data_IF_553280415588
#
_entry.id   IF_553280415588
#
_cell.length_a   1.000
_cell.length_b   1.000
_cell.length_c   1.000
_cell.angle_alpha   90.00
_cell.angle_beta   90.00
_cell.angle_gamma   90.00
#
_symmetry.space_group_name_H-M   'P 1'
#
loop_
_entity.id
_entity.type
_entity.pdbx_description
1 polymer ?
#
# COMPACT_ATOMS: atom_id res chain seq x y z
N UNK A 1 4.50 -10.58 -25.01
CA UNK A 1 3.94 -11.92 -25.12
C UNK A 1 4.24 -13.69 -24.27
N UNK A 2 5.13 -13.06 -23.57
CA UNK A 2 5.78 -13.86 -22.69
C UNK A 2 4.57 -14.92 -21.24
N UNK A 3 3.92 -13.57 -21.10
CA UNK A 3 2.21 -13.87 -20.03
C UNK A 3 1.48 -15.09 -21.30
N UNK A 4 1.62 -15.16 -21.97
CA UNK A 4 0.67 -16.18 -22.89
C UNK A 4 0.89 -17.76 -22.26
N UNK A 5 2.44 -17.72 -21.66
CA UNK A 5 2.86 -19.31 -21.31
C UNK A 5 1.53 -19.60 -20.19
N UNK A 6 1.21 -18.78 -18.94
CA UNK A 6 0.17 -19.06 -17.89
C UNK A 6 -1.26 -19.04 -18.46
N UNK A 7 -1.51 -19.15 -19.95
CA UNK A 7 -2.69 -19.25 -20.55
C UNK A 7 -3.43 -20.97 -20.10
N UNK A 8 -4.71 -20.67 -19.22
CA UNK A 8 -4.96 -21.50 -19.33
C UNK A 8 -4.35 -22.73 -18.02
N UNK A 9 -4.01 -22.14 -17.14
CA UNK A 9 -3.36 -23.03 -15.76
C UNK A 9 -4.27 -22.76 -14.89
N UNK A 10 -3.79 -23.38 -14.07
CA UNK A 10 -4.94 -23.49 -12.47
C UNK A 10 -4.17 -22.68 -11.33
N UNK A 11 -3.96 -21.76 -10.56
CA UNK A 11 -3.94 -21.70 -9.57
C UNK A 11 -4.35 -22.29 -8.43
N UNK A 12 -3.61 -23.52 -8.12
CA UNK A 12 -3.89 -24.33 -6.59
C UNK A 12 -2.84 -24.06 -5.54
N UNK A 13 -3.77 -24.70 -4.38
CA UNK A 13 -1.97 -24.54 -3.37
C UNK A 13 -1.01 -25.52 -3.55
N UNK A 14 -0.20 -24.93 -3.50
CA UNK A 14 1.29 -25.26 -3.69
C UNK A 14 1.72 -26.77 -2.16
N UNK A 15 1.13 -26.84 -1.41
CA UNK A 15 1.47 -27.35 -0.46
C UNK A 15 0.06 -28.06 0.08
N UNK A 16 -0.01 -29.37 0.65
CA UNK A 16 -1.23 -29.86 0.80
C UNK A 16 -1.95 -28.84 2.06
N UNK A 17 -3.50 -28.94 2.19
CA UNK A 17 -4.33 -28.23 3.11
C UNK A 17 -3.99 -28.09 4.30
N UNK A 18 -3.59 -29.13 5.11
CA UNK A 18 -3.03 -29.07 6.18
C UNK A 18 -1.40 -28.37 6.60
N UNK A 19 -1.30 -28.10 5.84
CA UNK A 19 0.62 -27.52 5.79
C UNK A 19 0.14 -25.53 6.17
N UNK A 20 -0.92 -25.57 5.66
CA UNK A 20 -1.41 -24.03 5.78
C UNK A 20 -2.49 -23.72 7.45
N UNK A 21 -1.62 -22.21 7.64
CA UNK A 21 -1.97 -22.01 8.99
C UNK A 21 -3.39 -21.16 8.90
N UNK A 22 -4.31 -20.30 7.92
CA UNK A 22 -5.31 -19.69 8.05
C UNK A 22 -6.39 -20.75 8.99
N UNK A 23 -7.12 -20.22 9.71
CA UNK A 23 -8.41 -20.08 10.76
C UNK A 23 -9.56 -20.16 9.72
N UNK A 24 -9.57 -19.64 8.34
CA UNK A 24 -10.55 -19.40 7.25
C UNK A 24 -10.72 -20.47 6.72
N UNK A 25 -11.95 -20.98 6.47
CA UNK A 25 -12.30 -21.88 5.59
C UNK A 25 -11.96 -21.23 4.49
N UNK A 26 -11.85 -22.02 2.83
CA UNK A 26 -11.28 -21.82 1.65
C UNK A 26 -12.48 -20.94 1.32
N UNK A 27 -13.91 -21.43 0.83
CA UNK A 27 -15.18 -21.00 0.80
C UNK A 27 -15.62 -20.57 1.48
N UNK A 28 -15.50 -19.13 1.98
CA UNK A 28 -16.16 -18.12 3.35
C UNK A 28 -16.62 -16.63 2.61
N UNK A 29 -17.68 -16.50 3.82
CA UNK A 29 -18.32 -15.33 3.06
C UNK A 29 -17.53 -13.57 3.33
N UNK A 30 -16.41 -13.64 3.78
CA UNK A 30 -15.82 -12.77 4.13
C UNK A 30 -14.76 -12.01 2.59
N UNK A 31 -14.46 -13.27 2.22
CA UNK A 31 -13.75 -12.50 0.65
C UNK A 31 -14.66 -12.18 -0.32
N UNK A 32 -14.06 -11.72 -1.13
CA UNK A 32 -14.83 -10.86 -2.31
C UNK A 32 -13.99 -10.52 -3.25
N UNK A 33 -13.05 -11.79 -3.96
CA UNK A 33 -12.26 -10.74 -5.14
C UNK A 33 -12.46 -10.73 -6.16
N UNK A 34 -14.01 -10.78 -6.66
CA UNK A 34 -14.01 -9.82 -7.71
C UNK A 34 -13.92 -10.61 -9.27
N UNK A 35 -13.69 -9.73 -10.31
CA UNK A 35 -13.56 -10.45 -11.77
C UNK A 35 -13.47 -12.17 -11.81
N UNK A 36 -14.70 -12.35 -11.53
CA UNK A 36 -15.06 -13.64 -11.57
C UNK A 36 -14.39 -15.06 -11.04
N UNK A 37 -13.29 -14.65 -9.95
CA UNK A 37 -12.69 -15.44 -9.31
C UNK A 37 -13.81 -15.67 -8.22
N UNK A 38 -14.07 -17.36 -7.18
CA UNK A 38 -14.21 -17.24 -6.46
C UNK A 38 -13.61 -17.18 -4.99
N UNK A 39 -14.20 -17.70 -3.86
CA UNK A 39 -13.21 -16.94 -2.38
C UNK A 39 -12.62 -18.95 -2.40
N UNK A 40 -13.11 -20.47 -3.30
CA UNK A 40 -12.67 -21.42 -2.79
C UNK A 40 -11.15 -21.14 -4.26
N UNK A 41 -10.13 -22.35 -3.42
CA UNK A 41 -8.91 -22.88 -5.06
C UNK A 41 -9.92 -23.92 -5.55
N UNK A 42 -9.53 -23.97 -6.83
CA UNK A 42 -8.75 -23.73 -7.68
C UNK A 42 -8.90 -22.56 -8.51
N UNK A 43 -8.27 -21.74 -8.68
CA UNK A 43 -8.09 -20.65 -9.86
C UNK A 43 -7.81 -20.43 -11.13
N UNK A 44 -8.73 -20.49 -11.82
CA UNK A 44 -8.45 -20.90 -13.50
C UNK A 44 -7.81 -19.50 -13.95
N UNK A 45 -6.94 -19.61 -14.96
CA UNK A 45 -6.51 -18.55 -15.93
C UNK A 45 -7.21 -19.22 -16.94
N UNK A 46 -8.34 -18.23 -18.15
CA UNK A 46 -8.60 -18.06 -18.87
C UNK A 46 -7.69 -18.75 -19.89
N UNK A 47 -7.74 -19.73 -21.12
CA UNK A 47 -6.78 -19.45 -22.15
C UNK A 47 -6.66 -18.48 -22.93
N UNK A 48 -7.90 -17.74 -23.37
CA UNK A 48 -7.71 -16.33 -23.89
C UNK A 48 -7.16 -15.04 -23.40
N UNK A 49 -6.54 -14.05 -24.16
CA UNK A 49 -5.56 -12.87 -23.67
C UNK A 49 -6.93 -11.98 -23.63
N UNK A 50 -8.22 -12.24 -22.99
CA UNK A 50 -9.41 -11.02 -23.14
C UNK A 50 -8.99 -10.45 -21.41
N UNK A 51 -10.06 -9.16 -21.32
CA UNK A 51 -9.80 -8.60 -19.97
C UNK A 51 -9.86 -9.15 -18.74
N UNK A 52 -10.30 -10.66 -18.77
CA UNK A 52 -10.56 -10.97 -17.72
C UNK A 52 -9.41 -12.17 -17.52
N UNK A 53 -8.61 -12.37 -18.11
CA UNK A 53 -7.33 -13.57 -18.42
C UNK A 53 -6.77 -12.45 -17.57
N UNK A 54 -6.14 -10.93 -18.48
CA UNK A 54 -5.35 -10.02 -17.64
C UNK A 54 -5.58 -9.55 -15.80
N UNK A 55 -6.76 -9.47 -15.49
CA UNK A 55 -7.21 -9.50 -14.45
C UNK A 55 -7.15 -10.33 -13.66
N UNK A 56 -7.39 -11.67 -13.63
CA UNK A 56 -7.05 -13.24 -12.83
C UNK A 56 -5.49 -13.00 -12.61
N UNK A 57 -4.74 -12.82 -13.81
CA UNK A 57 -3.37 -12.87 -13.91
C UNK A 57 -3.18 -12.07 -13.04
N UNK A 58 -3.17 -11.30 -12.94
CA UNK A 58 -2.41 -10.30 -11.92
C UNK A 58 -2.86 -10.43 -10.39
N UNK A 59 -4.24 -10.92 -10.38
CA UNK A 59 -4.76 -11.69 -8.90
C UNK A 59 -4.18 -13.09 -8.69
N UNK A 60 -2.89 -13.47 -9.08
CA UNK A 60 -2.60 -14.54 -9.15
C UNK A 60 -0.72 -14.44 -9.03
N UNK A 61 -0.17 -15.91 -8.26
CA UNK A 61 1.26 -15.73 -8.48
C UNK A 61 1.92 -15.90 -10.04
N UNK A 62 1.21 -16.33 -10.81
CA UNK A 62 1.97 -16.27 -12.13
C UNK A 62 2.17 -14.52 -12.38
N UNK A 63 2.05 -13.56 -11.77
CA UNK A 63 2.71 -12.57 -12.07
C UNK A 63 3.46 -12.14 -11.29
N UNK A 64 3.53 -12.76 -10.05
CA UNK A 64 5.22 -11.98 -9.87
C UNK A 64 6.14 -13.39 -10.14
N UNK A 65 5.46 -14.64 -10.59
CA UNK A 65 6.92 -15.11 -11.19
C UNK A 65 7.06 -14.68 -12.69
N UNK A 66 6.02 -13.80 -13.34
CA UNK A 66 6.69 -13.23 -14.66
C UNK A 66 7.70 -12.21 -14.50
N UNK A 67 7.88 -11.43 -13.40
CA UNK A 67 8.17 -10.50 -12.74
C UNK A 67 9.83 -11.17 -13.00
N UNK A 68 9.85 -11.88 -12.00
CA UNK A 68 10.94 -12.71 -11.38
C UNK A 68 11.99 -13.16 -12.73
N UNK A 69 11.02 -13.53 -13.56
CA UNK A 69 11.63 -14.34 -14.93
C UNK A 69 12.22 -13.30 -15.64
N UNK A 70 11.25 -11.72 -15.62
CA UNK A 70 11.60 -10.86 -16.26
C UNK A 70 13.02 -10.16 -15.94
N UNK A 71 12.96 -9.89 -14.46
CA UNK A 71 14.52 -9.51 -13.90
C UNK A 71 15.89 -10.42 -14.23
N UNK A 72 15.57 -11.75 -14.30
CA UNK A 72 16.56 -12.80 -14.24
C UNK A 72 17.07 -12.26 -16.05
N UNK A 73 16.12 -12.62 -16.57
CA UNK A 73 16.59 -12.16 -18.24
C UNK A 73 17.31 -11.02 -18.73
N UNK A 74 16.85 -9.88 -17.22
CA UNK A 74 17.89 -8.39 -17.53
C UNK A 74 18.39 -8.71 -16.99
N UNK A 75 19.17 -9.27 -15.89
CA UNK A 75 20.29 -9.36 -15.60
C UNK A 75 21.40 -9.86 -16.34
N UNK A 76 20.82 -11.25 -16.99
CA UNK A 76 21.28 -11.90 -18.14
C UNK A 76 21.88 -11.09 -19.10
N UNK A 77 20.88 -10.66 -19.90
CA UNK A 77 21.17 -9.56 -21.44
C UNK A 77 21.52 -8.00 -21.14
N UNK A 78 21.77 -7.71 -19.80
CA UNK A 78 22.14 -6.59 -19.76
C UNK A 78 23.67 -6.53 -19.26
N UNK A 79 23.72 -7.52 -18.46
CA UNK A 79 25.16 -7.93 -17.67
C UNK A 79 25.68 -7.40 -16.07
N UNK A 80 23.99 -7.19 -15.81
CA UNK A 80 24.14 -6.25 -13.98
C UNK A 80 25.11 -7.15 -13.53
N UNK A 81 25.98 -6.75 -12.71
CA UNK A 81 26.66 -7.15 -11.63
C UNK A 81 28.39 -8.40 -12.46
N UNK A 82 28.64 -7.79 -13.51
CA UNK A 82 29.20 -8.54 -14.12
C UNK A 82 30.59 -7.21 -14.21
N UNK A 83 30.67 -6.70 -14.07
CA UNK A 83 31.62 -5.83 -14.16
C UNK A 83 31.94 -4.97 -12.49
N UNK A 84 33.07 -4.07 -12.30
CA UNK A 84 33.27 -3.51 -11.18
C UNK A 84 32.21 -2.42 -10.76
N UNK A 85 31.81 -1.71 -11.56
CA UNK A 85 30.29 -0.86 -11.31
C UNK A 85 29.08 -1.56 -10.47
N UNK A 86 28.91 -0.88 -9.46
CA UNK A 86 27.68 -1.41 -9.09
C UNK A 86 26.09 -0.84 -9.89
N UNK A 87 25.89 -2.11 -9.89
CA UNK A 87 24.11 -1.69 -10.86
C UNK A 87 23.26 -1.83 -9.90
N UNK A 88 22.22 -1.16 -10.11
CA UNK A 88 20.75 -1.31 -8.90
C UNK A 88 19.74 -1.87 -9.71
N UNK A 89 18.68 -2.90 -9.63
CA UNK A 89 17.55 -3.13 -9.74
C UNK A 89 16.58 -3.23 -8.86
N UNK A 90 15.53 -2.55 -9.09
CA UNK A 90 14.33 -2.38 -8.16
C UNK A 90 13.63 -3.56 -8.98
N UNK A 91 13.28 -3.91 -7.97
CA UNK A 91 11.57 -4.75 -8.31
C UNK A 91 10.72 -4.86 -6.97
N UNK A 92 9.55 -4.86 -7.87
CA UNK A 92 8.12 -4.93 -6.79
C UNK A 92 7.46 -6.47 -7.48
N UNK A 93 6.82 -6.93 -6.52
CA UNK A 93 6.23 -8.31 -6.34
C UNK A 93 4.28 -7.73 -6.43
N UNK A 94 3.62 -6.91 -6.90
CA UNK A 94 2.69 -6.01 -6.61
C UNK A 94 1.39 -7.45 -6.62
N UNK A 95 1.61 -8.66 -7.09
CA UNK A 95 0.74 -9.39 -7.17
C UNK A 95 0.52 -9.79 -5.46
N UNK A 96 0.98 -9.98 -4.80
CA UNK A 96 0.67 -9.88 -3.38
C UNK A 96 -0.26 -9.12 -2.97
N UNK A 97 0.01 -7.36 -3.20
CA UNK A 97 -1.19 -6.83 -3.05
C UNK A 97 -2.29 -6.71 -3.61
N UNK A 98 -2.12 -7.44 -5.22
CA UNK A 98 -4.04 -7.32 -5.78
C UNK A 98 -4.28 -9.12 -5.21
N UNK A 99 -3.74 -9.92 -4.54
CA UNK A 99 -4.17 -10.76 -3.80
C UNK A 99 -4.60 -11.05 -2.51
N UNK A 100 -3.91 -10.05 -1.93
CA UNK A 100 -4.37 -8.94 -0.45
C UNK A 100 -5.77 -8.22 -0.82
N UNK A 101 -5.90 -7.70 -1.59
CA UNK A 101 -6.99 -6.50 -2.07
C UNK A 101 -8.19 -7.70 -2.05
N UNK A 102 -8.19 -8.87 -2.97
CA UNK A 102 -9.20 -9.90 -3.23
C UNK A 102 -9.84 -10.60 -2.53
N UNK A 103 -8.67 -11.30 -1.71
CA UNK A 103 -9.11 -12.22 -0.38
C UNK A 103 -8.15 -11.92 0.93
N UNK A 104 -7.86 -10.86 1.16
CA UNK A 104 -7.58 -11.01 2.62
C UNK A 104 -6.32 -11.26 3.04
N UNK A 105 -5.73 -10.60 3.98
CA UNK A 105 -4.43 -10.98 4.63
C UNK A 105 -4.86 -12.52 5.61
N UNK A 106 -6.12 -12.98 5.72
CA UNK A 106 -6.11 -14.36 6.28
C UNK A 106 -6.48 -15.80 5.10
N UNK A 107 -6.53 -15.25 4.17
CA UNK A 107 -6.92 -16.09 3.28
C UNK A 107 -5.87 -17.39 2.73
N UNK A 108 -6.24 -18.75 2.25
CA UNK A 108 -5.49 -19.38 1.92
C UNK A 108 -4.89 -19.21 0.51
N UNK A 109 -5.26 -17.86 -0.13
CA UNK A 109 -4.78 -17.57 -1.55
C UNK A 109 -3.71 -16.60 -0.78
N UNK A 110 -3.50 -15.31 -0.13
CA UNK A 110 -3.02 -15.16 0.60
C UNK A 110 -1.59 -15.60 1.05
N UNK A 111 -2.02 -17.05 2.61
CA UNK A 111 -0.66 -17.62 2.70
C UNK A 111 -0.10 -18.62 1.60
N UNK A 112 -0.85 -19.13 0.39
CA UNK A 112 0.27 -19.37 -0.73
C UNK A 112 0.96 -18.29 -1.48
N UNK A 113 0.59 -17.42 -1.21
CA UNK A 113 1.01 -16.29 -2.34
C UNK A 113 2.11 -15.89 -1.21
N UNK A 114 2.43 -15.87 -0.33
CA UNK A 114 3.62 -16.10 0.52
C UNK A 114 4.55 -17.33 0.30
N UNK A 115 3.76 -18.24 0.32
CA UNK A 115 5.00 -19.51 0.09
C UNK A 115 5.20 -19.02 -1.17
N UNK A 116 4.97 -18.86 -2.14
CA UNK A 116 5.22 -18.97 -3.72
C UNK A 116 6.31 -18.00 -3.79
N UNK A 117 5.90 -16.46 -2.98
CA UNK A 117 7.05 -15.48 -2.84
C UNK A 117 8.53 -16.01 -2.12
N UNK A 118 8.43 -16.53 -0.96
CA UNK A 118 9.49 -17.33 -0.50
C UNK A 118 10.24 -18.31 -1.13
N UNK A 119 9.63 -19.17 -2.15
CA UNK A 119 10.22 -20.35 -2.96
C UNK A 119 11.02 -19.13 -4.07
N UNK A 120 10.41 -18.13 -4.68
CA UNK A 120 10.42 -17.49 -5.82
C UNK A 120 11.96 -16.28 -5.43
N UNK A 121 12.14 -15.63 -4.28
CA UNK A 121 13.02 -15.46 -3.75
C UNK A 121 14.11 -16.14 -3.32
N UNK A 122 13.76 -17.19 -2.70
CA UNK A 122 15.23 -18.46 -2.75
C UNK A 122 15.65 -18.61 -3.75
N UNK A 123 14.90 -18.86 -4.83
CA UNK A 123 15.18 -19.20 -6.34
C UNK A 123 16.36 -18.18 -6.84
N UNK A 124 15.98 -16.69 -6.80
CA UNK A 124 15.89 -15.63 -7.55
C UNK A 124 17.55 -15.49 -6.37
N UNK A 125 17.94 -15.20 -5.50
CA UNK A 125 19.21 -15.63 -4.50
C UNK A 125 20.15 -16.19 -4.97
N UNK A 126 19.98 -18.00 -5.05
CA UNK A 126 20.74 -19.06 -6.16
C UNK A 126 20.90 -18.41 -6.73
N UNK A 127 20.15 -17.84 -7.53
CA UNK A 127 20.44 -17.30 -9.30
C UNK A 127 21.62 -16.19 -9.42
N UNK A 128 21.24 -15.49 -8.22
CA UNK A 128 22.41 -14.04 -8.09
C UNK A 128 23.26 -14.70 -7.36
N UNK A 129 23.54 -15.41 -6.92
CA UNK A 129 25.22 -16.35 -6.48
C UNK A 129 25.54 -16.74 -7.68
N UNK A 130 25.11 -17.63 -8.51
CA UNK A 130 25.26 -17.90 -9.60
C UNK A 130 25.74 -16.91 -10.59
N UNK A 131 25.12 -16.02 -10.70
CA UNK A 131 25.32 -15.25 -12.14
C UNK A 131 25.81 -14.04 -11.77
N UNK A 132 26.04 -13.67 -10.84
CA UNK A 132 26.52 -11.97 -10.05
C UNK A 132 27.85 -12.66 -9.39
N UNK A 133 27.51 -13.66 -8.71
CA UNK A 133 28.26 -14.29 -7.53
C UNK A 133 28.59 -14.14 -5.91
N UNK A 134 28.31 -14.86 -5.67
CA UNK A 134 27.83 -15.04 -3.77
C UNK A 134 28.62 -14.07 -3.65
N UNK A 135 28.29 -13.16 -2.39
CA UNK A 135 29.37 -12.30 -1.63
C UNK A 135 29.39 -11.28 -2.65
N UNK A 136 28.99 -11.15 -3.85
CA UNK A 136 29.13 -9.56 -4.74
C UNK A 136 27.41 -9.03 -5.24
N UNK A 137 26.36 -9.61 -4.29
CA UNK A 137 24.76 -8.71 -4.65
C UNK A 137 24.56 -8.30 -3.25
N UNK A 138 23.97 -7.70 -3.11
CA UNK A 138 22.59 -7.07 -1.78
C UNK A 138 21.60 -6.97 -2.30
N UNK A 139 20.74 -7.35 -1.48
CA UNK A 139 19.23 -7.04 -1.82
C UNK A 139 18.71 -6.44 0.07
N UNK A 140 17.77 -5.74 -0.68
CA UNK A 140 16.85 -4.64 0.82
C UNK A 140 15.81 -5.01 0.18
N UNK A 141 14.79 -5.52 1.58
CA UNK A 141 13.36 -6.18 1.09
C UNK A 141 12.85 -5.63 1.77
N UNK A 142 11.68 -4.64 1.75
CA UNK A 142 10.57 -4.47 2.38
C UNK A 142 9.06 -4.38 1.74
N UNK A 143 8.33 -3.66 2.25
CA UNK A 143 6.85 -3.10 1.64
C UNK A 143 6.59 -1.97 1.63
N UNK A 144 6.05 -1.44 0.57
CA UNK A 144 5.24 -0.38 0.76
C UNK A 144 4.61 0.29 1.49
N UNK A 145 4.11 -0.78 2.11
CA UNK A 145 3.04 -1.28 3.26
C UNK A 145 2.47 -2.40 3.83
N UNK A 146 1.26 -2.53 4.84
CA UNK A 146 0.83 -3.67 5.49
C UNK A 146 -0.28 -3.56 4.47
N UNK A 147 -1.67 -4.31 5.87
CA UNK A 147 -3.01 -4.60 5.24
C UNK A 147 -3.89 -4.86 5.97
N UNK A 148 -4.67 -4.26 6.38
CA UNK A 148 -5.76 -4.27 7.52
C UNK A 148 -6.55 -5.80 7.23
N UNK A 149 -7.35 -6.26 8.62
CA UNK A 149 -8.22 -7.63 8.09
C UNK A 149 -9.13 -7.49 7.41
N UNK A 150 -9.85 -8.39 6.37
CA UNK A 150 -11.30 -7.56 6.41
C UNK A 150 -12.57 -7.33 7.21
N UNK A 151 -12.85 -6.36 7.27
CA UNK A 151 -13.47 -5.39 8.36
C UNK A 151 -15.01 -6.73 8.58
N UNK A 152 -15.50 -7.47 7.73
CA UNK A 152 -16.60 -8.59 8.42
C UNK A 152 -15.64 -9.43 9.27
N UNK A 153 -14.64 -9.86 8.82
CA UNK A 153 -13.82 -11.24 9.51
C UNK A 153 -13.41 -10.94 10.64
N UNK A 154 -13.21 -9.72 10.99
CA UNK A 154 -12.35 -9.11 11.88
C UNK A 154 -13.21 -8.70 13.57
N UNK A 155 -14.50 -8.23 12.56
CA UNK A 155 -15.54 -8.15 13.18
C UNK A 155 -16.36 -9.44 14.29
N UNK A 156 -16.38 -10.45 13.09
CA UNK A 156 -16.26 -11.97 13.51
C UNK A 156 -15.83 -12.63 14.65
N UNK A 157 -14.52 -11.52 15.12
CA UNK A 157 -13.50 -12.26 16.40
C UNK A 157 -13.81 -11.35 17.17
N UNK A 158 -14.54 -10.41 17.60
CA UNK A 158 -15.08 -9.42 18.16
C UNK A 158 -14.23 -8.09 18.07
N UNK A 159 -13.88 -7.68 16.98
CA UNK A 159 -13.10 -6.56 17.05
C UNK A 159 -14.06 -5.69 16.70
N UNK A 160 -14.16 -4.12 17.02
CA UNK A 160 -14.61 -3.00 16.36
C UNK A 160 -14.27 -2.58 15.09
N UNK A 161 -14.57 -3.91 14.44
CA UNK A 161 -14.13 -3.13 13.09
C UNK A 161 -15.34 -3.54 11.83
N UNK A 162 -15.71 -2.43 10.81
CA UNK A 162 -16.62 -1.93 10.11
C UNK A 162 -16.55 -1.49 9.05
N UNK A 163 -17.71 -1.50 7.64
CA UNK A 163 -16.86 -0.60 6.64
C UNK A 163 -17.93 0.67 7.27
N UNK A 164 -17.16 1.91 7.27
CA UNK A 164 -17.42 3.21 7.84
C UNK A 164 -18.61 3.61 7.10
N UNK A 165 -19.38 4.23 8.07
CA UNK A 165 -20.71 5.19 7.36
C UNK A 165 -20.80 6.21 6.56
N UNK A 166 -19.49 6.87 6.77
CA UNK A 166 -18.83 7.87 6.30
C UNK A 166 -18.90 7.83 5.13
N UNK A 167 -19.53 6.33 3.97
CA UNK A 167 -19.52 5.90 2.96
C UNK A 167 -17.93 5.83 1.94
N UNK A 168 -18.23 5.72 0.74
CA UNK A 168 -17.13 6.13 -0.30
C UNK A 168 -16.43 7.38 -0.40
N UNK A 169 -15.67 7.63 -1.26
CA UNK A 169 -14.82 8.98 -1.52
C UNK A 169 -16.34 9.86 -2.41
N UNK A 170 -17.11 9.12 -3.19
CA UNK A 170 -17.99 9.86 -3.81
C UNK A 170 -18.93 10.64 -2.76
N UNK A 171 -19.38 9.51 -1.28
CA UNK A 171 -20.16 10.56 -0.79
C UNK A 171 -19.45 11.51 0.43
N UNK A 172 -17.85 11.31 0.35
CA UNK A 172 -17.21 11.96 1.75
C UNK A 172 -17.27 13.04 0.73
N UNK A 173 -17.37 13.71 -0.85
CA UNK A 173 -17.48 14.58 -1.58
C UNK A 173 -18.63 15.04 -1.63
N UNK A 174 -19.65 14.46 -1.57
CA UNK A 174 -20.99 15.08 -1.52
C UNK A 174 -21.40 16.09 -0.09
N UNK A 175 -21.51 14.91 0.64
CA UNK A 175 -21.48 15.51 1.81
C UNK A 175 -20.65 17.02 2.36
N UNK A 176 -19.10 17.09 2.07
CA UNK A 176 -18.44 18.42 2.66
C UNK A 176 -18.66 19.28 1.36
N UNK A 177 -18.97 19.03 0.09
CA UNK A 177 -20.02 20.13 -0.27
C UNK A 177 -21.10 20.50 0.32
N UNK A 178 -21.80 19.58 0.42
CA UNK A 178 -22.97 20.12 1.94
C UNK A 178 -22.40 20.99 3.15
N UNK A 179 -21.62 20.78 4.00
CA UNK A 179 -21.13 21.50 4.60
C UNK A 179 -20.62 23.11 4.56
N UNK A 180 -19.52 22.84 3.31
CA UNK A 180 -19.11 24.04 2.48
C UNK A 180 -20.57 25.09 2.29
N UNK A 181 -21.30 24.81 1.32
CA UNK A 181 -22.58 25.27 1.20
C UNK A 181 -23.15 25.62 2.46
N UNK A 182 -23.42 24.84 3.08
CA UNK A 182 -24.09 25.69 4.31
C UNK A 182 -23.18 26.59 5.23
N UNK A 183 -22.03 26.42 5.85
CA UNK A 183 -21.12 27.37 6.23
C UNK A 183 -20.83 28.56 5.28
N UNK A 184 -20.67 28.96 3.82
CA UNK A 184 -20.81 29.73 2.89
C UNK A 184 -21.77 30.68 2.24
N UNK A 185 -23.13 29.97 3.06
CA UNK A 185 -24.61 30.44 3.05
C UNK A 185 -24.57 30.13 0.96
N UNK A 186 -23.91 29.33 0.55
CA UNK A 186 -24.12 29.33 -0.80
C UNK A 186 -25.36 27.98 -1.39
N UNK A 187 -26.47 28.74 -2.22
CA UNK A 187 -27.57 27.73 -2.47
C UNK A 187 -27.26 26.53 -2.75
N UNK A 188 -28.14 25.19 -3.36
CA UNK A 188 -27.76 24.67 -3.97
C UNK A 188 -28.19 24.72 -5.52
N UNK A 189 -26.85 23.87 -6.23
CA UNK A 189 -27.35 23.77 -7.60
C UNK A 189 -26.29 24.97 -8.50
N UNK A 190 -25.56 26.12 -7.27
CA UNK A 190 -24.65 26.77 -7.84
C UNK A 190 -23.44 26.36 -8.21
N UNK A 191 -22.76 26.57 -9.92
CA UNK A 191 -21.59 25.64 -10.51
C UNK A 191 -20.31 26.64 -10.27
N UNK A 192 -19.14 25.96 -10.75
CA UNK A 192 -18.79 24.47 -10.51
C UNK A 192 -18.68 24.07 -8.99
N UNK A 193 -18.89 23.07 -8.66
CA UNK A 193 -19.06 22.60 -7.19
C UNK A 193 -17.69 23.45 -6.04
N UNK A 194 -17.47 23.09 -5.24
CA UNK A 194 -17.03 24.04 -4.55
C UNK A 194 -15.76 22.97 -4.00
N UNK A 195 -16.70 21.81 -3.70
CA UNK A 195 -15.53 20.61 -3.75
C UNK A 195 -14.47 19.98 -4.86
N UNK A 196 -13.44 19.69 -5.17
CA UNK A 196 -13.17 19.60 -6.71
C UNK A 196 -13.52 17.55 -6.34
N UNK A 197 -12.86 17.05 -5.60
CA UNK A 197 -12.72 15.77 -5.36
C UNK A 197 -12.44 15.03 -3.86
N UNK A 198 -13.35 14.09 -3.32
CA UNK A 198 -12.26 13.90 -2.37
C UNK A 198 -11.86 12.02 -2.65
N UNK A 199 -10.37 11.77 -2.39
CA UNK A 199 -9.62 10.66 -2.76
C UNK A 199 -8.78 10.22 -1.99
N UNK A 200 -8.49 9.22 -1.62
CA UNK A 200 -7.11 9.27 -0.56
C UNK A 200 -6.85 9.48 0.66
N UNK A 201 -8.36 9.68 1.48
CA UNK A 201 -8.81 10.45 2.72
C UNK A 201 -8.26 11.88 2.68
N UNK A 202 -8.20 12.51 1.42
CA UNK A 202 -8.41 13.54 1.64
C UNK A 202 -9.60 14.80 1.01
N UNK A 203 -10.18 15.62 1.05
CA UNK A 203 -10.79 16.34 0.46
C UNK A 203 -9.97 17.54 -0.10
N UNK A 204 -10.63 17.60 -1.53
CA UNK A 204 -9.90 18.53 -2.62
C UNK A 204 -10.78 19.82 -2.54
N UNK A 205 -10.41 21.01 -2.24
CA UNK A 205 -11.43 22.52 -2.41
C UNK A 205 -11.34 23.10 -3.75
N UNK A 206 -12.13 23.32 -4.71
CA UNK A 206 -11.84 24.06 -6.57
C UNK A 206 -10.93 25.40 -5.65
N UNK A 207 -10.10 25.51 -5.49
CA UNK A 207 -9.04 26.50 -5.33
C UNK A 207 -9.51 28.27 -6.37
N UNK A 208 -9.87 27.46 -7.86
CA UNK A 208 -10.33 28.55 -8.64
C UNK A 208 -11.95 28.95 -8.85
N UNK A 209 -12.77 28.74 -7.18
CA UNK A 209 -14.08 28.89 -7.26
C UNK A 209 -14.10 30.08 -7.13
N UNK A 210 -14.50 31.29 -7.45
CA UNK A 210 -14.69 32.78 -7.46
C UNK A 210 -15.31 32.94 -5.68
N UNK A 211 -16.00 31.91 -5.28
CA UNK A 211 -16.47 32.00 -3.71
C UNK A 211 -15.72 31.74 -2.82
N UNK A 212 -14.40 31.09 -3.16
CA UNK A 212 -13.42 30.76 -2.02
C UNK A 212 -12.16 31.04 -2.63
N UNK A 213 -12.19 32.10 -1.96
CA UNK A 213 -10.97 33.59 -1.71
C UNK A 213 -10.95 33.63 -0.31
N UNK A 214 -9.81 34.35 -0.21
CA UNK A 214 -9.33 34.54 1.29
C UNK A 214 -9.87 33.50 2.03
N UNK A 215 -10.45 34.61 3.04
CA UNK A 215 -11.21 33.90 4.49
C UNK A 215 -11.84 32.81 4.81
N UNK A 216 -12.86 33.18 2.66
CA UNK A 216 -14.23 31.99 2.40
C UNK A 216 -13.69 30.47 2.13
N UNK A 217 -11.95 30.44 2.24
CA UNK A 217 -11.79 29.21 1.78
C UNK A 217 -10.88 28.36 2.71
N UNK A 218 -10.34 29.26 3.90
CA UNK A 218 -10.31 28.67 5.29
C UNK A 218 -11.42 28.55 6.19
N UNK A 219 -12.96 28.86 6.18
CA UNK A 219 -13.71 28.89 6.15
C UNK A 219 -14.39 27.85 5.67
N UNK A 220 -14.40 26.96 4.61
CA UNK A 220 -14.29 26.45 3.75
C UNK A 220 -13.55 25.10 4.26
N UNK A 221 -12.55 24.98 4.49
CA UNK A 221 -11.60 23.70 4.95
C UNK A 221 -12.20 23.90 6.84
N UNK A 222 -12.34 24.75 7.57
CA UNK A 222 -12.82 24.36 8.87
C UNK A 222 -14.29 23.73 8.14
N UNK A 223 -14.89 23.91 7.43
CA UNK A 223 -16.82 23.41 7.65
C UNK A 223 -16.38 22.03 7.47
N UNK A 224 -15.27 21.47 6.01
CA UNK A 224 -14.98 19.99 6.30
C UNK A 224 -14.58 19.31 6.83
N UNK A 225 -13.71 20.10 8.04
CA UNK A 225 -13.07 19.79 9.11
C UNK A 225 -14.12 18.69 10.14
N UNK A 226 -14.93 19.76 10.34
CA UNK A 226 -15.98 19.85 11.71
C UNK A 226 -16.74 18.79 11.13
N UNK A 227 -17.32 19.18 10.36
CA UNK A 227 -17.82 17.89 9.65
C UNK A 227 -17.57 16.38 9.77
N UNK A 228 -16.31 16.48 8.99
CA UNK A 228 -15.60 14.82 9.53
C UNK A 228 -15.79 14.62 10.79
N UNK A 229 -15.09 15.45 12.13
CA UNK A 229 -14.99 15.19 13.48
C UNK A 229 -16.56 14.73 14.15
N UNK A 230 -17.02 15.68 13.61
CA UNK A 230 -18.39 14.59 14.21
C UNK A 230 -18.92 13.71 13.85
N UNK A 231 -18.02 12.61 12.82
CA UNK A 231 -18.97 11.20 12.62
C UNK A 231 -18.14 10.43 12.94
N UNK A 232 -18.86 9.46 13.65
CA UNK A 232 -18.16 8.62 14.43
C UNK A 232 -17.15 7.72 14.36
N UNK A 233 -17.24 7.49 13.18
CA UNK A 233 -15.84 6.72 12.27
C UNK A 233 -14.67 7.68 12.05
N UNK A 234 -14.33 8.50 12.27
CA UNK A 234 -13.56 9.63 11.83
C UNK A 234 -12.48 9.46 13.17
N UNK A 235 -11.16 9.44 13.39
CA UNK A 235 -10.56 9.60 14.41
C UNK A 235 -9.85 11.09 14.69
N UNK A 236 -9.72 12.00 13.64
CA UNK A 236 -9.03 13.06 13.21
C UNK A 236 -9.05 13.67 12.10
N UNK A 237 -9.48 14.58 11.89
CA UNK A 237 -8.94 15.98 10.62
C UNK A 237 -8.12 16.95 10.47
N UNK A 238 -7.62 17.50 9.53
CA UNK A 238 -6.59 18.56 9.53
C UNK A 238 -6.84 19.19 8.27
N UNK A 239 -6.73 20.42 8.47
CA UNK A 239 -6.94 21.67 7.42
C UNK A 239 -5.43 21.74 6.85
N UNK A 240 -5.72 21.58 5.98
CA UNK A 240 -4.05 22.56 5.03
C UNK A 240 -3.63 23.55 6.00
N UNK A 241 -4.43 24.72 5.98
CA UNK A 241 -4.22 25.94 7.04
C UNK A 241 -3.85 25.63 8.50
N UNK A 242 -4.20 24.60 9.45
CA UNK A 242 -3.53 23.79 10.64
C UNK A 242 -2.10 23.25 9.65
N UNK A 243 -2.15 22.81 9.32
CA UNK A 243 -0.94 21.59 8.35
C UNK A 243 0.34 22.85 8.68
N UNK A 244 -0.31 23.50 7.76
CA UNK A 244 0.75 25.13 7.81
C UNK A 244 1.39 26.04 8.36
N UNK A 245 0.63 26.29 9.58
CA UNK A 245 1.20 26.52 10.86
C UNK A 245 1.25 25.57 11.67
N UNK A 246 1.96 24.05 11.41
CA UNK A 246 2.40 23.12 12.26
C UNK A 246 1.88 22.98 13.23
N UNK A 247 0.22 23.28 13.24
CA UNK A 247 -0.85 23.14 14.33
C UNK A 247 -0.48 21.26 15.04
N UNK A 248 -0.62 21.02 15.98
CA UNK A 248 0.05 19.75 16.93
C UNK A 248 0.53 19.29 16.04
N UNK A 249 2.05 19.26 15.65
CA UNK A 249 2.57 18.22 14.74
C UNK A 249 3.15 17.68 16.08
N UNK A 250 3.01 17.82 16.86
CA UNK A 250 3.97 16.97 18.02
C UNK A 250 2.92 15.81 18.47
N UNK A 251 1.86 15.80 18.36
CA UNK A 251 1.03 14.94 18.34
C UNK A 251 1.21 13.54 17.34
N UNK A 252 1.16 12.53 17.59
CA UNK A 252 1.47 11.26 16.94
C UNK A 252 0.81 11.02 15.76
N UNK A 253 -0.38 11.01 15.64
CA UNK A 253 -1.01 10.93 14.31
C UNK A 253 -0.93 12.01 13.31
N UNK A 254 -1.06 13.44 14.03
CA UNK A 254 -1.14 14.73 13.10
C UNK A 254 0.20 14.54 12.67
N UNK A 255 1.26 14.34 12.92
CA UNK A 255 2.58 14.52 12.60
C UNK A 255 3.03 13.20 11.72
N UNK A 256 1.92 12.24 11.38
CA UNK A 256 1.72 11.40 10.01
C UNK A 256 0.72 12.00 9.27
N UNK A 257 0.10 13.33 9.45
CA UNK A 257 -0.26 14.10 8.46
C UNK A 257 0.53 15.40 7.75
N UNK A 258 1.54 15.86 8.69
CA UNK A 258 2.27 16.38 8.24
C UNK A 258 3.41 16.13 7.40
N UNK A 259 3.78 14.64 7.60
CA UNK A 259 5.05 13.93 6.31
C UNK A 259 4.15 13.21 5.77
N UNK A 260 2.90 13.00 5.38
CA UNK A 260 2.17 13.32 4.29
C UNK A 260 1.47 14.42 3.41
N UNK A 261 1.68 14.93 4.21
CA UNK A 261 1.46 16.69 3.11
C UNK A 261 2.55 17.11 2.54
N UNK A 262 1.72 17.91 1.02
CA UNK A 262 2.76 18.03 0.25
C UNK A 262 1.96 19.88 -0.13
N UNK A 263 2.79 20.71 0.32
CA UNK A 263 2.07 21.94 0.02
C UNK A 263 1.42 22.27 -1.43
N UNK A 264 1.95 21.40 -2.71
CA UNK A 264 1.07 21.84 -4.39
C UNK A 264 0.58 20.59 -4.26
N UNK A 265 0.65 19.42 -3.85
CA UNK A 265 -0.01 17.86 -4.10
C UNK A 265 -1.54 17.66 -3.30
N UNK A 266 -1.35 17.97 -2.22
CA UNK A 266 -2.05 17.48 -0.76
C UNK A 266 -3.57 18.01 -1.05
N UNK A 267 -4.58 17.54 -0.73
CA UNK A 267 -6.07 18.08 -0.18
C UNK A 267 -5.93 18.95 0.74
N UNK A 268 -7.12 19.88 0.72
CA UNK A 268 -7.22 21.02 1.76
C UNK A 268 -7.82 20.64 2.70
N UNK A 269 -8.27 19.33 3.18
CA UNK A 269 -8.75 19.32 4.30
C UNK A 269 -8.21 17.01 3.95
N UNK A 270 -7.22 16.89 5.57
CA UNK A 270 -6.67 15.51 5.53
C UNK A 270 -7.17 14.43 6.43
N UNK A 271 -8.02 13.73 6.41
CA UNK A 271 -8.49 13.02 7.52
C UNK A 271 -8.27 11.43 7.97
N UNK A 272 -8.45 10.69 9.26
CA UNK A 272 -8.04 9.24 9.40
C UNK A 272 -9.38 8.53 9.65
N UNK A 273 -9.86 7.67 9.40
CA UNK A 273 -10.58 7.05 9.89
C UNK A 273 -9.69 6.50 11.31
N UNK A 274 -10.78 5.46 12.42
CA UNK A 274 -10.58 4.67 13.77
C UNK A 274 -10.30 3.61 12.85
N UNK A 275 -9.21 3.24 13.93
CA UNK A 275 -8.62 1.52 14.40
C UNK A 275 -9.53 1.09 13.17
N UNK A 276 -9.31 0.27 11.80
CA UNK A 276 -10.28 -0.88 11.56
C UNK A 276 -11.83 -0.61 11.17
N UNK A 277 -11.60 1.35 11.05
CA UNK A 277 -13.04 1.72 10.34
C UNK A 277 -12.46 1.73 8.30
N UNK A 278 -12.89 1.49 7.45
CA UNK A 278 -12.76 1.45 6.26
C UNK A 278 -13.68 1.94 5.45
N UNK A 279 -13.13 2.62 3.79
CA UNK A 279 -13.87 3.04 3.18
C UNK A 279 -15.06 2.03 3.08
N UNK A 280 -16.25 2.21 2.88
CA UNK A 280 -17.53 1.65 2.05
C UNK A 280 -17.18 0.91 0.84
N UNK A 281 -16.57 1.41 -0.28
CA UNK A 281 -16.46 1.04 -1.69
C UNK A 281 -15.10 0.03 -2.03
N UNK A 282 -14.88 -0.54 -0.53
CA UNK A 282 -13.33 -1.35 -0.83
C UNK A 282 -14.61 -3.14 -0.44
N UNK A 283 -13.85 -3.89 -1.89
CA UNK A 283 -14.70 -4.81 -1.21
C UNK A 283 -14.42 -6.25 -0.56
N UNK A 284 -13.18 -6.38 0.06
CA UNK A 284 -12.68 -6.88 0.55
C UNK A 284 -11.58 -6.19 2.02
N UNK A 285 -10.62 -5.95 1.13
CA UNK A 285 -9.86 -5.45 1.96
C UNK A 285 -8.94 -4.14 1.56
N UNK A 286 -8.63 -3.48 2.40
CA UNK A 286 -7.33 -1.95 1.61
C UNK A 286 -6.64 -1.58 2.55
N UNK A 287 -5.25 -1.11 2.11
CA UNK A 287 -4.37 -0.42 3.05
C UNK A 287 -5.28 1.35 3.21
N UNK A 288 -4.06 1.98 3.78
CA UNK A 288 -3.48 3.42 3.40
C UNK A 288 -4.27 4.43 4.75
N UNK A 289 -4.37 3.68 5.93
CA UNK A 289 -4.92 4.23 7.15
C UNK A 289 -3.47 4.39 7.72
N UNK A 290 -3.29 5.12 9.05
CA UNK A 290 -2.31 5.86 9.58
C UNK A 290 -1.75 4.68 10.82
N UNK A 291 -2.40 3.50 10.90
CA UNK A 291 -2.68 2.72 11.75
C UNK A 291 -1.20 1.38 11.51
N UNK A 292 -0.80 0.75 12.54
CA UNK A 292 0.08 -0.15 12.42
C UNK A 292 -0.04 -1.64 11.80
N UNK A 293 -1.38 -1.87 11.15
CA UNK A 293 -1.68 -2.72 10.28
C UNK A 293 -0.91 -2.52 8.97
N UNK A 294 -1.38 -1.31 8.76
CA UNK A 294 -0.71 -0.78 7.45
C UNK A 294 0.57 0.04 7.73
N UNK A 295 1.06 0.49 8.62
CA UNK A 295 2.32 1.00 8.52
C UNK A 295 3.65 0.19 9.15
N UNK A 296 3.74 -0.95 9.54
CA UNK A 296 4.60 -1.78 9.99
C UNK A 296 4.95 -2.57 9.09
N UNK A 297 5.88 -2.82 8.48
CA UNK A 297 6.37 -3.03 7.29
C UNK A 297 7.94 -4.06 7.44
N UNK A 298 8.28 -5.07 7.05
CA UNK A 298 9.52 -6.09 7.17
C UNK A 298 10.72 -5.15 6.55
N UNK A 299 11.95 -4.76 7.32
CA UNK A 299 13.02 -4.83 6.68
C UNK A 299 14.17 -5.01 6.85
N UNK A 300 14.50 -5.71 5.54
CA UNK A 300 15.51 -6.86 5.54
C UNK A 300 16.44 -6.72 5.01
N UNK A 301 17.66 -7.11 5.22
CA UNK A 301 18.77 -6.63 4.66
C UNK A 301 19.52 -7.90 4.48
N UNK A 302 20.50 -8.63 3.20
CA UNK A 302 20.83 -9.86 2.73
C UNK A 302 22.04 -9.77 1.19
N UNK A 303 23.31 -10.35 1.71
CA UNK A 303 24.45 -10.91 1.05
C UNK A 303 25.65 -9.90 1.47
N UNK A 304 26.12 -9.34 0.14
CA UNK A 304 27.55 -8.81 0.40
C UNK A 304 27.31 -7.87 1.86
N UNK A 305 28.84 -7.68 2.48
CA UNK A 305 28.59 -6.27 3.59
C UNK A 305 27.61 -5.71 4.15
N UNK A 306 26.48 -7.31 4.48
CA UNK A 306 25.54 -7.15 5.23
C UNK A 306 25.80 -7.97 6.78
N UNK A 307 25.80 -7.36 7.62
CA UNK A 307 25.39 -8.06 8.96
C UNK A 307 24.68 -9.42 9.01
N UNK A 308 24.81 -10.35 10.56
CA UNK A 308 23.91 -10.81 10.86
C UNK A 308 23.60 -10.33 12.22
N UNK A 309 22.52 -9.50 12.05
CA UNK A 309 21.65 -9.05 12.97
C UNK A 309 20.40 -9.10 13.25
N UNK A 310 19.16 -9.40 14.08
CA UNK A 310 18.17 -9.13 14.47
C UNK A 310 17.14 -8.05 15.27
N UNK A 311 17.00 -6.98 14.90
CA UNK A 311 16.74 -6.01 15.72
C UNK A 311 15.56 -5.91 15.57
N UNK A 312 14.71 -5.49 17.19
CA UNK A 312 13.23 -4.97 17.33
C UNK A 312 12.94 -3.41 17.47
N UNK A 313 14.54 -2.59 17.05
CA UNK A 313 13.69 -0.97 17.12
C UNK A 313 13.36 -0.72 16.19
N UNK A 314 12.45 0.38 16.51
CA UNK A 314 11.48 1.48 15.44
C UNK A 314 12.52 1.68 14.59
N UNK A 315 12.28 1.45 12.90
CA UNK A 315 13.09 1.81 11.97
C UNK A 315 12.35 2.40 10.89
N UNK A 316 12.55 3.17 9.66
CA UNK A 316 11.51 4.07 8.80
C UNK A 316 12.01 2.75 7.42
N UNK A 317 11.49 2.55 6.05
CA UNK A 317 11.55 2.22 5.05
C UNK A 317 12.69 3.07 4.35
N UNK A 318 12.08 4.72 4.55
CA UNK A 318 13.18 5.47 4.27
C UNK A 318 14.48 5.44 4.53
N UNK A 319 15.01 4.24 5.49
CA UNK A 319 16.77 4.18 5.46
C UNK A 319 16.64 3.27 5.04
N UNK A 320 16.34 2.62 4.30
CA UNK A 320 17.14 1.61 2.88
C UNK A 320 17.76 2.59 2.00
N UNK A 321 17.93 3.46 1.97
CA UNK A 321 18.50 4.57 0.48
C UNK A 321 19.64 4.76 1.34
N UNK A 322 19.78 5.27 2.68
CA UNK A 322 20.93 6.07 3.11
C UNK A 322 22.02 4.52 3.95
N UNK A 323 21.88 3.48 3.87
CA UNK A 323 22.30 2.09 4.23
C UNK A 323 22.66 1.64 2.88
N UNK A 324 22.17 1.41 1.88
CA UNK A 324 22.78 1.34 0.45
C UNK A 324 23.67 2.04 0.18
N UNK A 325 24.00 2.93 0.30
CA UNK A 325 24.85 4.55 0.06
C UNK A 325 25.92 3.84 0.99
N UNK A 326 25.59 4.04 2.34
CA UNK A 326 26.83 3.33 3.16
C UNK A 326 27.66 2.02 2.78
N UNK A 327 27.03 1.07 2.32
CA UNK A 327 27.47 -0.20 1.52
C UNK A 327 28.19 -0.01 0.35
N UNK A 328 28.20 1.07 -0.11
CA UNK A 328 28.36 1.18 -1.57
C UNK A 328 29.68 2.17 -1.81
N UNK A 329 29.73 2.45 -0.26
CA UNK A 329 30.61 3.70 -0.35
C UNK A 329 30.73 5.05 -1.49
N UNK A 330 28.86 5.14 -1.59
CA UNK A 330 28.19 6.48 -2.05
C UNK A 330 28.05 7.83 -1.35
N UNK A 331 28.11 8.85 -1.63
CA UNK A 331 27.04 9.82 -1.05
C UNK A 331 25.86 9.55 -1.31
N UNK A 332 24.78 9.50 -0.02
CA UNK A 332 23.53 9.49 -0.04
C UNK A 332 22.27 10.07 -0.78
N UNK A 333 21.65 9.70 -1.16
CA UNK A 333 20.69 10.74 -1.58
C UNK A 333 20.23 12.15 -0.97
N UNK A 334 20.07 13.44 -2.06
CA UNK A 334 20.27 14.66 -1.09
C UNK A 334 19.08 14.58 0.26
N UNK A 335 17.74 14.29 -0.64
CA UNK A 335 16.51 14.23 0.33
C UNK A 335 16.33 13.16 1.30
N UNK A 336 17.17 12.73 1.50
CA UNK A 336 17.32 11.72 2.70
C UNK A 336 16.91 12.44 3.96
N UNK A 337 16.19 11.76 4.55
CA UNK A 337 15.52 12.32 6.09
C UNK A 337 15.70 11.16 6.92
N UNK A 338 16.15 10.13 6.73
CA UNK A 338 16.46 8.77 7.65
C UNK A 338 17.43 8.67 8.09
N UNK A 339 18.48 8.14 8.48
CA UNK A 339 19.62 7.54 9.29
C UNK A 339 20.04 6.61 8.35
N UNK A 340 21.04 6.16 8.00
CA UNK A 340 22.00 4.76 7.80
C UNK A 340 22.11 4.04 8.93
N UNK A 341 21.15 2.62 8.86
CA UNK A 341 21.05 1.29 9.70
C UNK A 341 22.70 0.95 9.92
N UNK A 342 23.15 1.54 10.62
CA UNK A 342 24.81 0.65 10.94
C UNK A 342 24.42 -0.67 11.72
N UNK A 343 23.78 -1.11 12.04
CA UNK A 343 23.35 -2.46 12.73
C UNK A 343 22.62 -3.29 11.73
N UNK A 344 22.91 -2.68 10.56
CA UNK A 344 22.81 -3.80 9.05
C UNK A 344 24.40 -3.87 8.42
N UNK A 345 25.10 -3.01 8.60
CA UNK A 345 26.24 -3.43 7.86
C UNK A 345 27.23 -3.97 8.63
N UNK A 346 28.28 -4.92 7.50
CA UNK A 346 28.93 -5.75 8.40
C UNK A 346 29.92 -5.11 8.87
N UNK A 347 30.89 -5.69 10.04
CA UNK A 347 32.13 -5.28 10.88
C UNK A 347 33.03 -4.84 10.44
#
# INVERSE_FOLDING_TARGET
RASRAFGGQAWTLLYPAERYHSHVADDNKFEKPGSGLSAAFPHELPAGEDAAYFKRFAISPFASQYTIETARELILREELGRDATPDCLALCLSANDYVGHAFGPHSLEAEDMFYRTDRMLAEFATFLDEQVGAGRWTLALSSDHGVAPIPEYAASLGLEAARSPLGSGKDVQANAEGAVRVRLGVPAGVQPSLVLSADSTQVFLRRDHPRLAGEAFEHAQDAVRDWLLDQPSVADAVTRAELLAEAGAGAPLRAMFHRAFHKQRSGDVLYALKPLQFDAGSLCTSHGSPWNYDTHVPLVFLGARVGVANSSRHVHPGSIAPTLAAILDIEAPAGCEHECLTEALAP
#
